data_IF_456049959778
#
_entry.id   IF_456049959778
#
_cell.length_a   1.000
_cell.length_b   1.000
_cell.length_c   1.000
_cell.angle_alpha   90.00
_cell.angle_beta   90.00
_cell.angle_gamma   90.00
#
_symmetry.space_group_name_H-M   'P 1'
#
loop_
_entity.id
_entity.type
_entity.pdbx_description
1 polymer ?
#
# COMPACT_ATOMS: atom_id res chain seq x y z
N UNK A 1 -15.32 -1.80 -1.02
CA UNK A 1 -15.27 -1.45 -2.31
C UNK A 1 -15.37 -1.94 -3.80
N UNK A 2 -16.41 -1.05 -4.82
CA UNK A 2 -16.91 -1.51 -6.53
C UNK A 2 -16.09 -1.86 -7.11
N UNK A 3 -14.68 -1.08 -7.09
CA UNK A 3 -13.80 -1.06 -7.90
C UNK A 3 -12.56 -1.90 -7.54
N UNK A 4 -11.55 -2.47 -8.36
CA UNK A 4 -10.41 -3.31 -7.91
C UNK A 4 -9.33 -2.03 -7.22
N UNK A 5 -9.24 -2.54 -6.45
CA UNK A 5 -7.67 -1.33 -5.98
C UNK A 5 -6.37 -2.02 -5.93
N UNK A 6 -5.02 -1.12 -5.92
CA UNK A 6 -3.82 -2.06 -5.50
C UNK A 6 -3.79 -1.39 -4.03
N UNK A 7 -3.32 -2.53 -3.09
CA UNK A 7 -2.92 -2.24 -1.57
C UNK A 7 -1.50 -2.53 -1.32
N UNK A 8 -1.29 -1.56 -0.54
CA UNK A 8 0.18 -1.41 -0.16
C UNK A 8 0.24 -1.63 1.05
N UNK A 9 0.68 -2.55 1.97
CA UNK A 9 0.63 -2.76 3.09
C UNK A 9 2.59 -2.25 3.87
N UNK A 10 2.27 -1.43 4.51
CA UNK A 10 3.61 -0.95 5.02
C UNK A 10 4.06 -1.33 6.93
N UNK A 11 5.00 -1.08 6.95
CA UNK A 11 5.80 -0.35 8.46
C UNK A 11 6.20 0.58 8.40
N UNK A 12 5.59 1.30 9.98
CA UNK A 12 6.47 3.02 9.71
C UNK A 12 8.13 3.16 9.83
N UNK A 13 8.77 4.14 9.17
CA UNK A 13 10.02 4.39 10.06
C UNK A 13 10.29 5.37 9.97
N UNK A 14 9.10 5.77 11.22
CA UNK A 14 9.47 7.14 11.31
C UNK A 14 7.82 8.00 11.37
N UNK A 15 8.10 9.48 11.34
CA UNK A 15 6.68 10.08 11.48
C UNK A 15 6.03 10.55 10.11
N UNK A 16 6.78 10.17 9.00
CA UNK A 16 6.52 10.18 7.55
C UNK A 16 6.67 9.21 6.58
N UNK A 17 7.97 8.36 7.27
CA UNK A 17 8.34 7.49 6.33
C UNK A 17 7.53 5.87 6.15
N UNK A 18 7.89 5.45 5.33
CA UNK A 18 6.80 3.53 5.58
C UNK A 18 7.82 2.94 4.50
N UNK A 19 8.01 1.30 5.11
CA UNK A 19 8.55 0.43 4.33
C UNK A 19 7.65 -0.55 3.79
N UNK A 20 7.55 -0.63 2.20
CA UNK A 20 6.45 -1.85 1.75
C UNK A 20 7.11 -3.15 2.65
N UNK A 21 5.45 -4.15 2.71
CA UNK A 21 5.83 -5.08 3.17
C UNK A 21 5.70 -5.76 1.92
N UNK A 22 4.02 -5.67 0.92
CA UNK A 22 3.66 -6.39 0.27
C UNK A 22 2.74 -5.38 -0.43
N UNK A 23 3.08 -5.30 -1.78
CA UNK A 23 2.04 -4.94 -3.03
C UNK A 23 0.77 -5.77 -3.37
N UNK A 24 -0.62 -5.64 -3.85
CA UNK A 24 -1.45 -6.55 -4.16
C UNK A 24 -2.80 -5.97 -4.57
N UNK A 25 -3.19 -6.49 -5.51
CA UNK A 25 -4.51 -5.99 -6.49
C UNK A 25 -5.63 -6.24 -5.51
N UNK A 26 -6.48 -5.67 -5.14
CA UNK A 26 -7.80 -6.42 -4.06
C UNK A 26 -8.77 -6.82 -5.33
N UNK A 27 -9.66 -7.51 -5.73
CA UNK A 27 -10.86 -7.35 -6.22
C UNK A 27 -11.93 -7.01 -6.10
N UNK A 28 -13.27 -6.94 -6.60
CA UNK A 28 -13.73 -5.88 -5.99
C UNK A 28 -14.78 -7.02 -5.07
N UNK A 29 -15.39 -7.01 -3.80
CA UNK A 29 -16.03 -7.26 -2.93
C UNK A 29 -15.36 -8.92 -1.98
N UNK A 30 -13.95 -8.35 -1.85
CA UNK A 30 -13.17 -9.25 -1.49
C UNK A 30 -12.33 -8.86 -0.25
N UNK A 31 -11.93 -9.42 0.52
CA UNK A 31 -10.87 -9.30 2.32
C UNK A 31 -9.58 -9.96 1.90
N UNK A 32 -9.34 -9.36 2.47
CA UNK A 32 -7.83 -9.83 2.38
C UNK A 32 -7.10 -10.59 4.08
N UNK A 33 -6.10 -11.56 3.84
CA UNK A 33 -5.87 -11.64 5.14
C UNK A 33 -5.09 -11.11 5.78
N UNK A 34 -5.50 -11.13 7.24
CA UNK A 34 -4.97 -9.79 7.96
C UNK A 34 -3.53 -9.57 8.08
N UNK A 35 -2.97 -8.73 8.24
CA UNK A 35 -1.31 -8.79 8.65
C UNK A 35 -0.81 -8.63 9.57
N UNK A 36 0.26 -9.29 10.42
CA UNK A 36 0.23 -9.36 11.85
C UNK A 36 1.16 -8.27 11.82
N UNK A 37 2.29 -7.82 10.92
CA UNK A 37 3.55 -7.38 10.76
C UNK A 37 3.44 -6.03 10.05
N UNK A 38 2.59 -5.36 9.40
CA UNK A 38 2.11 -4.19 9.04
C UNK A 38 0.60 -3.13 9.71
N UNK A 39 1.46 -2.02 10.37
CA UNK A 39 0.08 -1.37 10.69
C UNK A 39 -0.38 -0.60 9.51
N UNK A 40 0.00 -0.10 8.94
CA UNK A 40 -0.60 1.29 7.32
C UNK A 40 -0.53 0.47 6.78
N UNK A 41 -1.66 1.30 5.68
CA UNK A 41 -1.82 1.18 4.45
C UNK A 41 -2.25 1.52 3.34
N UNK A 42 -1.48 1.66 2.02
CA UNK A 42 -2.16 2.99 1.19
C UNK A 42 -2.76 2.32 -0.18
N UNK A 43 -3.80 2.48 -0.81
CA UNK A 43 -4.96 2.40 -1.45
C UNK A 43 -4.67 2.83 -2.03
N UNK A 44 -4.95 2.58 -3.74
CA UNK A 44 -5.11 2.87 -5.33
C UNK A 44 -5.42 2.58 -6.02
N UNK A 45 -5.80 3.39 -7.20
CA UNK A 45 -6.78 2.84 -8.94
C UNK A 45 -5.89 1.29 -8.97
N UNK A 46 -6.14 -0.08 -9.22
CA UNK A 46 -5.38 -1.43 -9.77
C UNK A 46 -4.60 -0.72 -10.69
N UNK A 47 -3.23 -1.20 -10.61
CA UNK A 47 -2.44 -0.68 -11.64
C UNK A 47 -1.53 0.48 -11.24
N UNK A 48 -1.87 1.14 -10.25
CA UNK A 48 -1.15 2.70 -9.91
C UNK A 48 0.18 1.88 -8.94
N UNK A 49 0.43 0.91 -8.49
CA UNK A 49 1.44 0.64 -7.74
C UNK A 49 2.42 0.03 -8.62
N UNK A 50 1.81 -0.74 -9.82
CA UNK A 50 3.08 -0.93 -10.79
C UNK A 50 3.18 -0.24 -11.90
N UNK A 51 2.43 0.72 -11.96
CA UNK A 51 2.86 2.03 -12.58
C UNK A 51 4.11 2.57 -11.95
N UNK A 52 3.90 2.89 -11.06
CA UNK A 52 4.58 3.26 -9.97
C UNK A 52 6.14 2.88 -10.07
N UNK A 53 6.51 1.61 -10.12
CA UNK A 53 7.11 0.26 -9.83
C UNK A 53 7.69 0.31 -8.30
N UNK A 54 6.67 0.41 -7.72
CA UNK A 54 6.22 0.52 -6.42
C UNK A 54 6.55 -1.29 -5.82
N UNK A 55 7.69 -1.69 -5.12
CA UNK A 55 7.85 -3.17 -4.84
C UNK A 55 8.17 -2.99 -3.30
N UNK A 56 8.06 -4.29 -2.90
CA UNK A 56 8.33 -4.90 -1.32
C UNK A 56 9.97 -4.49 -1.15
N UNK A 57 9.77 -4.14 -0.18
CA UNK A 57 10.98 -3.47 0.37
C UNK A 57 11.81 -2.08 -0.12
N UNK A 58 10.34 -1.47 -0.73
CA UNK A 58 10.87 0.18 -1.09
C UNK A 58 10.10 0.95 0.40
N UNK A 59 10.69 2.25 0.00
CA UNK A 59 10.35 3.30 0.70
C UNK A 59 9.48 4.19 0.51
N UNK A 60 8.40 4.13 0.90
CA UNK A 60 7.00 5.52 1.02
C UNK A 60 7.43 6.33 2.02
N UNK A 61 7.08 7.49 1.91
CA UNK A 61 7.17 9.24 2.29
C UNK A 61 5.74 9.71 2.02
N UNK A 62 4.96 10.10 2.72
CA UNK A 62 4.13 11.06 2.71
C UNK A 62 4.30 12.71 3.03
N UNK A 63 4.37 13.58 2.16
CA UNK A 63 4.24 14.58 2.36
C UNK A 63 3.14 15.57 1.97
N UNK A 64 3.38 16.82 2.71
CA UNK A 64 1.77 17.50 2.93
C UNK A 64 2.07 18.49 1.74
N UNK A 65 1.26 19.21 1.19
CA UNK A 65 1.06 20.12 0.23
C UNK A 65 1.71 21.67 1.56
N UNK A 66 2.43 22.19 1.37
CA UNK A 66 2.43 23.91 1.61
C UNK A 66 1.52 24.45 1.09
#
# INVERSE_FOLDING_TARGET
>A
MRVPIDVVTCIPLGASGYRVVRVLTVAPRRVTRPSLTASVVFEAEAGSFRRWDVRAGDRLEVRGDD
#
